data_IF_561888253505
#
_entry.id   IF_561888253505
#
_cell.length_a   1.000
_cell.length_b   1.000
_cell.length_c   1.000
_cell.angle_alpha   90.00
_cell.angle_beta   90.00
_cell.angle_gamma   90.00
#
_symmetry.space_group_name_H-M   'P 1'
#
loop_
_entity.id
_entity.type
_entity.pdbx_description
1 polymer ?
#
# COMPACT_ATOMS: atom_id res chain seq x y z
N UNK A 1 -4.46 -23.02 -36.07
CA UNK A 1 -3.59 -23.25 -35.53
C UNK A 1 -2.96 -21.99 -34.66
N UNK A 2 -3.21 -20.87 -35.31
CA UNK A 2 -2.74 -19.67 -34.57
C UNK A 2 -3.15 -19.44 -32.89
N UNK A 3 -4.30 -19.44 -32.54
CA UNK A 3 -4.65 -19.38 -31.50
C UNK A 3 -4.18 -20.40 -30.61
N UNK A 4 -3.95 -21.32 -30.76
CA UNK A 4 -3.69 -22.66 -30.07
C UNK A 4 -2.13 -22.41 -29.48
N UNK A 5 -1.58 -21.88 -30.78
CA UNK A 5 0.27 -21.58 -29.61
C UNK A 5 0.05 -20.32 -29.19
N UNK A 6 -1.05 -19.04 -29.66
CA UNK A 6 -0.54 -17.81 -28.87
C UNK A 6 -1.18 -18.33 -27.37
N UNK A 7 -2.39 -19.27 -26.45
CA UNK A 7 -2.60 -19.53 -25.85
C UNK A 7 -1.52 -20.22 -25.08
N UNK A 8 -0.35 -21.46 -25.80
CA UNK A 8 0.40 -21.82 -24.98
C UNK A 8 1.81 -20.85 -24.54
N UNK A 9 2.38 -19.74 -25.74
CA UNK A 9 2.77 -18.73 -25.19
C UNK A 9 2.39 -18.28 -23.79
N UNK A 10 0.88 -17.72 -23.96
CA UNK A 10 0.57 -16.62 -22.62
C UNK A 10 0.74 -17.55 -21.53
N UNK A 11 0.62 -19.08 -21.60
CA UNK A 11 0.34 -20.03 -20.33
C UNK A 11 1.78 -19.73 -19.87
N UNK A 12 2.66 -20.23 -20.89
CA UNK A 12 3.76 -20.16 -20.15
C UNK A 12 4.97 -19.00 -20.07
N UNK A 13 4.51 -17.42 -20.59
CA UNK A 13 4.67 -16.41 -19.53
C UNK A 13 4.13 -16.21 -18.13
N UNK A 14 3.21 -17.12 -18.02
CA UNK A 14 2.70 -16.59 -16.84
C UNK A 14 3.21 -17.44 -15.65
N UNK A 15 3.44 -18.59 -16.17
CA UNK A 15 4.52 -19.49 -15.22
C UNK A 15 5.91 -18.74 -14.99
N UNK A 16 6.15 -18.39 -16.18
CA UNK A 16 7.79 -17.87 -15.66
C UNK A 16 7.12 -16.84 -14.66
N UNK A 17 6.79 -15.67 -15.12
CA UNK A 17 6.38 -14.53 -14.19
C UNK A 17 5.59 -15.45 -12.93
N UNK A 18 5.35 -16.57 -12.80
CA UNK A 18 4.71 -16.91 -11.14
C UNK A 18 6.17 -17.51 -10.46
N UNK A 19 7.01 -17.94 -10.79
CA UNK A 19 8.51 -18.63 -10.45
C UNK A 19 8.94 -17.18 -10.10
N UNK A 20 9.03 -16.27 -11.03
CA UNK A 20 9.93 -15.22 -10.70
C UNK A 20 9.41 -14.56 -9.23
N UNK A 21 7.81 -14.18 -9.13
CA UNK A 21 7.12 -13.71 -8.32
C UNK A 21 7.52 -14.24 -6.78
N UNK A 22 7.27 -15.95 -7.13
CA UNK A 22 7.59 -16.60 -5.89
C UNK A 22 8.85 -16.40 -5.19
N UNK A 23 9.92 -16.92 -6.19
CA UNK A 23 11.58 -16.37 -5.87
C UNK A 23 11.78 -15.12 -4.81
N UNK A 24 10.84 -13.95 -5.40
CA UNK A 24 10.82 -12.87 -4.67
C UNK A 24 10.24 -12.52 -3.66
N UNK A 25 9.39 -13.24 -3.42
CA UNK A 25 8.82 -13.22 -2.20
C UNK A 25 8.77 -14.13 -1.40
N UNK A 26 10.05 -15.07 -1.26
CA UNK A 26 10.60 -15.72 -0.80
C UNK A 26 11.95 -15.06 -0.29
N UNK A 27 12.73 -14.45 -1.00
CA UNK A 27 13.79 -13.55 -0.91
C UNK A 27 13.42 -12.37 0.06
N UNK A 28 11.76 -12.28 0.18
CA UNK A 28 11.51 -11.02 0.83
C UNK A 28 11.37 -9.57 0.36
N UNK A 29 11.67 -9.58 -1.15
CA UNK A 29 11.51 -8.13 -2.01
C UNK A 29 10.35 -7.76 -1.58
N UNK A 30 9.85 -8.27 -1.33
CA UNK A 30 8.31 -7.47 -1.90
C UNK A 30 7.46 -6.95 -0.20
N UNK A 31 7.73 -5.85 -0.22
CA UNK A 31 7.59 -5.02 0.77
C UNK A 31 6.42 -4.09 1.09
N UNK A 32 5.25 -4.10 0.26
CA UNK A 32 4.10 -3.57 -0.14
C UNK A 32 4.32 -2.29 -0.03
N UNK A 33 3.42 -1.44 -0.01
CA UNK A 33 3.36 0.14 0.03
C UNK A 33 3.62 0.74 1.18
N UNK A 34 4.97 1.42 1.40
CA UNK A 34 5.38 2.44 2.51
C UNK A 34 4.68 3.21 2.94
N UNK A 35 4.73 3.14 4.24
CA UNK A 35 4.11 4.27 5.02
C UNK A 35 4.49 5.52 4.64
N UNK A 36 3.68 6.69 4.69
CA UNK A 36 4.30 8.27 4.84
C UNK A 36 4.07 8.53 6.20
N UNK A 37 5.29 8.29 6.60
CA UNK A 37 6.04 8.43 8.20
C UNK A 37 5.54 9.47 8.82
N UNK A 38 6.24 11.12 7.90
CA UNK A 38 6.06 12.41 8.14
C UNK A 38 5.13 12.69 7.82
N UNK A 39 4.30 12.30 7.30
CA UNK A 39 2.66 12.65 7.41
C UNK A 39 2.13 12.26 8.54
N UNK A 40 2.63 11.05 9.12
CA UNK A 40 1.38 10.52 10.20
C UNK A 40 2.03 11.08 11.26
N UNK A 41 3.25 11.24 11.60
CA UNK A 41 3.42 12.22 12.39
C UNK A 41 2.86 13.57 12.53
N UNK A 42 2.51 13.88 11.58
CA UNK A 42 2.12 15.05 11.75
C UNK A 42 0.75 14.84 12.18
N UNK A 43 0.16 14.05 11.39
CA UNK A 43 -1.37 13.58 12.09
C UNK A 43 -1.84 13.62 13.39
N UNK A 44 -0.35 12.39 14.11
CA UNK A 44 -0.22 12.21 15.79
C UNK A 44 -0.44 13.33 16.42
N UNK A 45 0.37 14.59 15.79
CA UNK A 45 0.77 15.88 16.82
C UNK A 45 -0.47 16.65 16.76
N UNK A 46 -1.09 16.64 15.43
CA UNK A 46 -2.52 17.81 15.47
C UNK A 46 -3.68 16.94 16.33
N UNK A 47 -3.72 15.33 16.31
CA UNK A 47 -4.65 14.85 17.21
C UNK A 47 -4.01 15.12 18.47
N UNK A 48 -3.21 15.17 19.08
CA UNK A 48 -2.78 15.36 20.65
C UNK A 48 -3.35 16.95 20.63
N UNK A 49 -2.95 17.48 19.67
CA UNK A 49 -3.16 19.20 20.07
C UNK A 49 -4.68 19.62 19.74
N UNK A 50 -5.55 18.03 19.87
CA UNK A 50 -7.33 18.47 19.92
C UNK A 50 -7.93 18.93 18.56
N UNK A 51 -6.84 19.01 17.66
CA UNK A 51 -7.60 19.75 15.96
C UNK A 51 -8.37 18.71 15.56
N UNK A 52 -9.53 19.11 14.85
CA UNK A 52 -10.82 18.34 14.45
C UNK A 52 -10.29 17.65 13.37
N UNK A 53 -10.90 16.39 13.33
CA UNK A 53 -10.49 16.12 11.82
C UNK A 53 -10.52 16.47 10.87
N UNK A 54 -11.86 17.03 10.51
CA UNK A 54 -11.79 17.84 9.05
C UNK A 54 -10.34 18.98 8.75
N UNK A 55 -10.46 19.43 9.97
CA UNK A 55 -8.97 20.37 9.94
C UNK A 55 -8.01 19.59 9.52
N UNK A 56 -7.30 18.11 10.13
CA UNK A 56 -6.61 17.58 9.82
C UNK A 56 -6.57 17.26 8.41
N UNK A 57 -7.39 16.85 7.58
CA UNK A 57 -7.58 16.61 6.32
C UNK A 57 -7.83 17.22 5.76
N UNK A 58 -7.98 18.54 5.96
CA UNK A 58 -7.68 19.50 4.72
C UNK A 58 -6.48 19.92 4.84
N UNK A 59 -5.71 19.87 6.29
CA UNK A 59 -4.14 20.40 6.20
C UNK A 59 -3.20 19.12 5.34
N UNK A 60 -3.48 18.14 5.59
CA UNK A 60 -2.72 16.58 5.23
C UNK A 60 -3.51 16.06 3.93
N UNK A 61 -4.14 16.62 3.33
CA UNK A 61 -5.03 15.81 2.20
C UNK A 61 -5.61 14.64 2.23
N UNK A 62 -5.19 13.70 3.55
CA UNK A 62 -5.36 12.65 4.07
C UNK A 62 -6.79 11.96 4.04
N UNK A 63 -7.29 10.76 3.85
CA UNK A 63 -8.59 10.60 4.05
C UNK A 63 -9.00 10.26 5.46
N UNK A 64 -10.35 10.56 5.78
CA UNK A 64 -10.74 10.49 7.48
C UNK A 64 -10.08 8.78 8.10
N UNK A 65 -10.11 7.97 6.92
CA UNK A 65 -9.80 6.76 7.15
C UNK A 65 -8.40 6.05 7.74
N UNK A 66 -7.66 7.38 6.77
CA UNK A 66 -6.09 7.38 7.51
C UNK A 66 -6.23 8.05 9.12
N UNK A 67 -7.01 9.39 9.06
CA UNK A 67 -6.74 10.12 10.51
C UNK A 67 -6.96 8.84 11.60
N UNK A 68 -8.43 8.68 11.13
CA UNK A 68 -8.45 7.25 12.34
C UNK A 68 -7.83 6.03 12.65
N UNK A 69 -7.35 5.24 11.13
CA UNK A 69 -6.27 4.38 11.77
C UNK A 69 -4.93 5.01 12.66
N UNK A 70 -4.40 6.53 12.48
CA UNK A 70 -3.34 6.92 13.09
C UNK A 70 -4.20 7.23 14.83
N UNK A 71 -5.62 7.49 14.83
CA UNK A 71 -5.85 7.88 16.12
C UNK A 71 -5.74 6.91 16.82
N UNK A 72 -6.10 5.32 16.70
CA UNK A 72 -6.41 4.25 17.39
C UNK A 72 -4.66 3.62 17.75
N UNK A 73 -4.09 4.20 16.46
CA UNK A 73 -2.65 3.76 16.85
C UNK A 73 -1.96 4.59 18.19
N UNK A 74 -2.42 5.85 18.20
CA UNK A 74 -1.79 6.95 19.23
C UNK A 74 -2.71 6.63 20.79
N UNK A 75 -3.63 5.54 20.75
CA UNK A 75 -4.50 5.64 22.18
C UNK A 75 -4.90 4.27 21.98
#
# INVERSE_FOLDING_TARGET
>A
MLAAAARKDYDDRRRRQAQGQAKAKAEGRYKGRVEDVERNRGIAAMLSKGLSWSQIQAATGCSRATVAKIAKRAG
#
